data_IF_003870728999
#
_entry.id   IF_003870728999
#
_cell.length_a   1.000
_cell.length_b   1.000
_cell.length_c   1.000
_cell.angle_alpha   90.00
_cell.angle_beta   90.00
_cell.angle_gamma   90.00
#
_symmetry.space_group_name_H-M   'P 1'
#
loop_
_entity.id
_entity.type
_entity.pdbx_description
1 polymer ?
#
# COMPACT_ATOMS: atom_id res chain seq x y z
N UNK A 1 34.21 48.93 -66.55
CA UNK A 1 33.30 47.60 -66.74
C UNK A 1 35.07 47.15 -66.88
N UNK A 2 34.52 45.79 -65.39
CA UNK A 2 35.50 44.99 -64.88
C UNK A 2 35.92 43.76 -65.50
N UNK A 3 37.05 43.35 -66.24
CA UNK A 3 36.66 42.19 -67.79
C UNK A 3 37.62 41.48 -66.49
N UNK A 4 36.63 40.13 -66.55
CA UNK A 4 37.06 39.01 -65.86
C UNK A 4 37.40 37.85 -66.39
N UNK A 5 38.45 37.48 -65.94
CA UNK A 5 39.62 36.17 -66.98
C UNK A 5 38.33 35.35 -66.66
N UNK A 6 38.46 33.94 -68.18
CA UNK A 6 38.17 32.85 -68.37
C UNK A 6 37.78 32.10 -67.21
N UNK A 7 38.88 32.34 -66.39
CA UNK A 7 39.34 31.16 -64.81
C UNK A 7 38.28 31.75 -63.32
N UNK A 8 38.35 33.11 -64.15
CA UNK A 8 37.18 33.98 -62.85
C UNK A 8 36.09 33.38 -62.65
N UNK A 9 35.23 33.78 -64.32
CA UNK A 9 34.03 33.07 -64.47
C UNK A 9 33.38 31.47 -64.30
N UNK A 10 34.47 30.72 -64.65
CA UNK A 10 34.18 29.12 -64.19
C UNK A 10 34.26 29.02 -62.82
N UNK A 11 35.26 29.81 -62.15
CA UNK A 11 35.61 29.67 -60.56
C UNK A 11 33.63 29.96 -59.63
N UNK A 12 33.40 31.20 -60.52
CA UNK A 12 32.00 31.24 -59.64
C UNK A 12 31.09 31.05 -60.16
N UNK A 13 30.84 30.12 -61.24
CA UNK A 13 30.09 29.23 -61.65
C UNK A 13 30.19 27.87 -60.51
N UNK A 14 31.11 27.61 -60.27
CA UNK A 14 31.09 26.52 -59.44
C UNK A 14 30.72 26.65 -58.10
N UNK A 15 31.13 27.86 -57.48
CA UNK A 15 30.64 28.69 -56.20
C UNK A 15 29.60 28.77 -56.37
N UNK A 16 28.89 29.03 -57.09
CA UNK A 16 27.12 29.36 -57.17
C UNK A 16 26.55 27.98 -57.63
N UNK A 17 26.91 26.93 -57.66
CA UNK A 17 26.40 25.35 -57.74
C UNK A 17 26.42 25.00 -56.50
N UNK A 18 28.02 25.09 -56.02
CA UNK A 18 28.16 24.50 -54.53
C UNK A 18 26.97 25.47 -53.37
N UNK A 19 26.36 26.85 -53.71
CA UNK A 19 25.69 27.60 -52.47
C UNK A 19 24.11 27.20 -52.96
N UNK A 20 24.18 26.42 -54.46
CA UNK A 20 23.11 26.68 -55.02
C UNK A 20 22.14 25.00 -54.27
N UNK A 21 23.18 23.82 -54.06
CA UNK A 21 22.81 22.70 -53.63
C UNK A 21 23.08 22.90 -52.30
N UNK A 22 23.83 24.00 -51.50
CA UNK A 22 24.05 24.07 -49.94
C UNK A 22 22.54 24.40 -49.71
N UNK A 23 21.96 25.64 -50.56
CA UNK A 23 20.96 26.04 -50.11
C UNK A 23 19.55 25.13 -50.57
N UNK A 24 19.54 24.19 -51.21
CA UNK A 24 18.99 23.00 -51.67
C UNK A 24 18.39 22.43 -50.36
N UNK A 25 20.17 21.46 -49.62
CA UNK A 25 19.84 20.49 -48.89
C UNK A 25 19.68 21.00 -47.60
N UNK A 26 19.53 22.49 -47.59
CA UNK A 26 19.28 23.18 -46.42
C UNK A 26 17.42 23.39 -45.76
N UNK A 27 16.79 23.65 -47.30
CA UNK A 27 16.00 24.23 -47.50
C UNK A 27 14.73 22.62 -47.47
N UNK A 28 15.49 21.26 -47.28
CA UNK A 28 14.31 20.08 -47.39
C UNK A 28 14.79 19.30 -46.15
N UNK A 29 16.42 19.21 -45.74
CA UNK A 29 16.75 18.74 -44.36
C UNK A 29 16.41 18.93 -43.41
N UNK A 30 16.68 20.24 -43.37
CA UNK A 30 16.13 20.86 -41.99
C UNK A 30 14.52 20.70 -41.29
N UNK A 31 14.10 21.04 -42.08
CA UNK A 31 12.74 20.93 -41.76
C UNK A 31 12.02 19.66 -41.70
N UNK A 32 12.84 18.38 -42.46
CA UNK A 32 12.84 17.14 -41.98
C UNK A 32 13.36 16.61 -41.10
N UNK A 33 14.49 17.01 -40.56
CA UNK A 33 15.02 16.55 -39.55
C UNK A 33 14.46 16.77 -37.77
N UNK A 34 13.87 18.23 -38.18
CA UNK A 34 12.86 19.13 -37.20
C UNK A 34 11.58 18.25 -37.30
N UNK A 35 10.82 17.68 -37.98
CA UNK A 35 9.47 17.45 -37.74
C UNK A 35 9.69 15.60 -37.39
N UNK A 36 11.11 15.08 -37.75
CA UNK A 36 11.32 13.62 -37.27
C UNK A 36 11.59 13.72 -35.78
N UNK A 37 12.41 14.33 -35.24
CA UNK A 37 13.39 14.51 -34.16
C UNK A 37 11.92 15.74 -32.95
N UNK A 38 11.39 15.86 -33.36
CA UNK A 38 10.20 16.55 -32.54
C UNK A 38 9.19 14.92 -32.54
N UNK A 39 8.74 14.20 -33.64
CA UNK A 39 7.72 13.34 -33.52
C UNK A 39 8.74 11.80 -32.34
N UNK A 40 10.14 11.66 -32.34
CA UNK A 40 10.43 10.98 -31.94
C UNK A 40 10.49 11.22 -30.70
N UNK A 41 11.21 12.81 -30.14
CA UNK A 41 10.89 13.40 -28.60
C UNK A 41 9.17 13.41 -27.85
N UNK A 42 8.33 13.86 -28.99
CA UNK A 42 6.94 13.72 -28.30
C UNK A 42 6.54 11.88 -28.30
N UNK A 43 6.84 11.53 -29.05
CA UNK A 43 6.76 9.94 -28.86
C UNK A 43 7.47 8.98 -27.95
N UNK A 44 8.96 9.39 -27.76
CA UNK A 44 9.51 8.93 -26.37
C UNK A 44 8.66 9.55 -25.08
N UNK A 45 8.57 11.10 -24.89
CA UNK A 45 7.42 11.43 -24.22
C UNK A 45 6.60 10.55 -23.81
N UNK A 46 5.53 10.55 -24.78
CA UNK A 46 4.27 9.79 -24.20
C UNK A 46 4.47 8.27 -23.80
N UNK A 47 5.29 7.55 -24.13
CA UNK A 47 6.17 6.26 -23.98
C UNK A 47 6.32 6.34 -22.88
N UNK A 48 7.17 7.19 -22.21
CA UNK A 48 7.77 7.11 -20.59
C UNK A 48 6.13 7.49 -19.79
N UNK A 49 5.58 8.96 -19.97
CA UNK A 49 4.03 9.13 -19.27
C UNK A 49 3.31 7.67 -19.31
N UNK A 50 3.33 6.88 -20.34
CA UNK A 50 2.55 5.33 -20.26
C UNK A 50 3.04 4.63 -19.39
N UNK A 51 4.90 4.27 -19.28
CA UNK A 51 5.21 3.58 -18.64
C UNK A 51 5.34 4.00 -17.07
N UNK A 52 5.27 5.29 -16.80
CA UNK A 52 4.89 5.61 -15.62
C UNK A 52 3.78 5.65 -14.96
N UNK A 53 2.56 5.80 -16.07
CA UNK A 53 1.15 5.57 -15.51
C UNK A 53 1.22 4.17 -14.67
N UNK A 54 1.62 3.37 -15.90
CA UNK A 54 1.18 1.47 -15.83
C UNK A 54 2.21 1.33 -14.40
N UNK A 55 3.18 2.07 -14.21
CA UNK A 55 4.11 1.87 -12.76
C UNK A 55 3.09 2.19 -11.58
N UNK A 56 2.52 3.11 -11.42
CA UNK A 56 2.15 3.96 -10.34
C UNK A 56 1.14 2.83 -10.02
N UNK A 57 -0.32 2.94 -11.59
CA UNK A 57 -1.08 1.92 -11.13
C UNK A 57 -1.12 0.15 -10.88
N UNK A 58 0.33 -0.14 -11.17
CA UNK A 58 0.51 -1.46 -10.63
C UNK A 58 0.73 -0.77 -9.05
N UNK A 59 1.58 -0.15 -9.05
CA UNK A 59 2.03 -0.45 -6.90
C UNK A 59 0.54 -0.32 -6.35
N UNK A 60 -0.20 0.82 -7.14
CA UNK A 60 -1.21 0.80 -6.32
C UNK A 60 -2.43 -0.29 -5.98
N UNK A 61 -2.04 -1.32 -7.43
CA UNK A 61 -2.74 -2.67 -6.99
C UNK A 61 -2.40 -3.66 -6.14
N UNK A 62 -0.72 -3.43 -6.03
CA UNK A 62 -0.05 -4.04 -5.16
C UNK A 62 -0.28 -3.94 -3.70
N UNK A 63 -0.04 -2.41 -3.37
CA UNK A 63 -0.43 -1.68 -2.01
C UNK A 63 -2.05 -2.73 -1.30
N UNK A 64 -3.09 -2.29 -2.60
CA UNK A 64 -4.03 -2.68 -1.42
C UNK A 64 -4.38 -4.15 -1.61
N UNK A 65 -3.61 -5.08 -2.73
CA UNK A 65 -3.61 -6.64 -2.39
C UNK A 65 -2.63 -7.05 -0.73
N UNK A 66 -1.66 -6.15 -1.17
CA UNK A 66 -0.80 -6.28 0.09
C UNK A 66 -1.39 -5.93 2.15
N UNK A 67 -2.61 -4.76 1.64
CA UNK A 67 -3.27 -4.43 2.74
C UNK A 67 -4.68 -5.43 3.39
N UNK A 68 -5.29 -6.04 2.30
CA UNK A 68 -5.97 -7.48 2.52
C UNK A 68 -5.60 -8.52 3.51
N UNK A 69 -4.32 -8.55 2.06
CA UNK A 69 -3.38 -10.09 2.87
C UNK A 69 -2.98 -9.18 4.04
N UNK A 70 -2.38 -8.15 4.51
CA UNK A 70 -2.03 -7.79 5.66
C UNK A 70 -3.37 -7.91 7.09
N UNK A 71 -4.18 -7.63 6.56
CA UNK A 71 -5.75 -7.82 7.56
C UNK A 71 -6.42 -9.10 7.42
N UNK A 72 -6.19 -9.46 6.51
CA UNK A 72 -6.72 -10.92 6.66
C UNK A 72 -5.45 -12.18 7.41
N UNK A 73 -4.30 -11.71 7.65
CA UNK A 73 -2.67 -12.66 8.14
C UNK A 73 -3.44 -11.77 9.71
N UNK A 74 -3.48 -10.86 10.32
CA UNK A 74 -3.57 -10.29 11.62
C UNK A 74 -4.92 -10.88 12.07
N UNK A 75 -6.36 -11.36 11.63
CA UNK A 75 -7.39 -11.63 11.85
C UNK A 75 -7.10 -13.01 11.76
N UNK A 76 -6.45 -13.77 11.27
CA UNK A 76 -5.99 -15.29 11.76
C UNK A 76 -5.31 -15.27 13.00
N UNK A 77 -4.07 -14.62 13.18
CA UNK A 77 -3.51 -14.48 14.42
C UNK A 77 -4.56 -14.14 15.59
N UNK A 78 -5.46 -13.32 15.32
CA UNK A 78 -6.48 -12.90 16.54
C UNK A 78 -6.99 -14.26 17.12
N UNK A 79 -7.51 -14.91 15.49
CA UNK A 79 -8.69 -16.18 16.20
C UNK A 79 -7.55 -17.14 16.71
N UNK A 80 -6.38 -17.53 16.37
CA UNK A 80 -5.09 -18.60 16.84
C UNK A 80 -5.49 -18.41 18.10
N UNK A 81 -5.19 -17.11 18.81
CA UNK A 81 -4.67 -16.10 20.07
C UNK A 81 -6.46 -16.55 21.22
N UNK A 82 -7.15 -16.67 20.18
CA UNK A 82 -8.59 -16.94 20.51
C UNK A 82 -9.06 -18.44 20.90
N UNK A 83 -8.48 -19.30 20.34
CA UNK A 83 -8.50 -20.20 19.79
C UNK A 83 -7.39 -21.31 21.19
N UNK A 84 -6.59 -20.80 21.74
CA UNK A 84 -5.18 -21.03 22.88
C UNK A 84 -6.56 -20.76 24.03
N UNK A 85 -6.84 -19.83 23.90
CA UNK A 85 -7.59 -18.92 25.30
C UNK A 85 -9.12 -19.94 25.47
N UNK A 86 -9.59 -20.86 24.24
CA UNK A 86 -10.41 -21.61 24.02
C UNK A 86 -10.10 -23.11 24.57
N UNK A 87 -9.45 -23.18 24.47
CA UNK A 87 -8.61 -24.81 24.36
C UNK A 87 -8.01 -24.59 26.23
N UNK A 88 -7.81 -23.34 26.86
CA UNK A 88 -7.65 -23.15 27.93
C UNK A 88 -8.77 -23.32 28.88
N UNK A 89 -9.66 -22.92 28.18
CA UNK A 89 -11.19 -22.77 29.07
C UNK A 89 -11.65 -24.29 29.23
N UNK A 90 -11.64 -24.87 28.25
CA UNK A 90 -11.77 -26.21 27.75
C UNK A 90 -11.39 -26.88 29.10
N UNK A 91 -10.07 -26.73 29.05
CA UNK A 91 -9.01 -27.69 29.90
C UNK A 91 -9.74 -27.46 31.65
N UNK A 92 -10.13 -26.22 31.70
CA UNK A 92 -10.18 -25.94 33.38
C UNK A 92 -12.09 -26.68 33.64
N UNK A 93 -12.85 -26.31 32.55
CA UNK A 93 -14.27 -27.16 31.99
C UNK A 93 -13.65 -28.43 32.46
N UNK A 94 -13.23 -29.10 31.71
CA UNK A 94 -12.76 -30.55 32.50
C UNK A 94 -12.81 -31.26 33.61
N UNK A 95 -12.10 -30.23 34.42
CA UNK A 95 -11.38 -29.93 35.83
C UNK A 95 -13.09 -29.94 36.94
N UNK A 96 -13.90 -29.09 36.49
CA UNK A 96 -15.11 -29.17 37.00
C UNK A 96 -16.10 -30.16 36.54
N UNK A 97 -15.83 -30.83 35.02
CA UNK A 97 -16.52 -31.94 35.09
C UNK A 97 -16.08 -33.30 35.96
N UNK A 98 -14.77 -33.27 35.82
CA UNK A 98 -14.20 -34.16 36.85
C UNK A 98 -14.58 -34.49 38.51
N UNK A 99 -15.11 -32.75 38.98
CA UNK A 99 -15.24 -32.29 40.36
C UNK A 99 -13.69 -32.26 41.18
N UNK A 100 -12.76 -31.79 40.24
CA UNK A 100 -11.52 -30.76 40.56
C UNK A 100 -11.80 -29.51 40.88
N UNK A 101 -12.52 -29.13 40.78
CA UNK A 101 -12.91 -27.81 40.93
C UNK A 101 -14.72 -27.58 40.99
N UNK A 102 -14.85 -26.51 41.66
CA UNK A 102 -16.41 -26.21 41.68
C UNK A 102 -16.21 -25.23 40.41
N UNK A 103 -17.55 -24.50 39.73
CA UNK A 103 -17.66 -23.85 38.66
C UNK A 103 -17.44 -22.48 39.57
N UNK A 104 -17.65 -22.14 40.50
CA UNK A 104 -17.41 -20.68 40.83
C UNK A 104 -15.99 -20.63 40.95
N UNK A 105 -15.35 -21.13 41.35
CA UNK A 105 -13.35 -21.58 41.58
C UNK A 105 -12.88 -21.54 40.07
N UNK A 106 -13.49 -22.38 38.81
CA UNK A 106 -13.18 -22.24 37.62
C UNK A 106 -13.75 -20.96 37.23
N UNK A 107 -14.57 -20.61 36.91
CA UNK A 107 -14.55 -19.12 36.23
C UNK A 107 -14.12 -18.32 37.23
N UNK A 108 -13.51 -17.83 38.47
CA UNK A 108 -12.99 -16.92 38.81
C UNK A 108 -11.44 -17.28 37.86
N UNK A 109 -11.09 -18.40 38.25
CA UNK A 109 -9.72 -18.66 37.91
C UNK A 109 -9.61 -18.55 35.97
N UNK A 110 -10.34 -18.60 35.70
CA UNK A 110 -10.11 -18.30 34.36
C UNK A 110 -10.32 -16.96 34.11
N UNK A 111 -11.17 -15.74 34.30
CA UNK A 111 -11.27 -14.05 34.44
C UNK A 111 -9.81 -13.77 35.08
N UNK A 112 -9.26 -14.29 36.45
CA UNK A 112 -8.00 -13.69 36.67
C UNK A 112 -6.93 -13.98 35.68
N UNK A 113 -6.79 -15.39 35.10
CA UNK A 113 -6.17 -15.66 34.21
C UNK A 113 -6.00 -14.91 32.96
N UNK A 114 -6.92 -14.32 32.48
CA UNK A 114 -7.40 -14.03 30.74
C UNK A 114 -7.31 -12.53 31.44
N UNK A 115 -7.39 -11.64 33.25
CA UNK A 115 -6.85 -10.76 33.16
C UNK A 115 -5.17 -10.08 33.10
N UNK A 116 -4.24 -11.32 33.35
CA UNK A 116 -2.65 -11.09 33.26
C UNK A 116 -2.45 -11.54 31.87
N UNK A 117 -3.10 -12.29 30.97
CA UNK A 117 -3.13 -12.54 29.50
C UNK A 117 -2.46 -12.04 28.53
N UNK A 118 -0.98 -11.67 28.35
CA UNK A 118 -0.54 -10.79 27.16
C UNK A 118 0.37 -11.90 26.13
N UNK A 119 -0.22 -11.28 25.34
CA UNK A 119 0.30 -11.84 23.67
C UNK A 119 0.81 -9.98 22.61
N UNK A 120 1.48 -11.02 21.61
CA UNK A 120 2.45 -10.06 21.23
C UNK A 120 3.29 -8.65 21.33
N UNK A 121 2.82 -7.77 21.07
CA UNK A 121 3.32 -6.36 22.09
C UNK A 121 2.55 -5.77 23.12
N UNK A 122 2.93 -6.31 24.28
CA UNK A 122 1.19 -5.91 25.12
C UNK A 122 0.07 -5.79 25.29
N UNK A 123 -0.03 -6.67 24.11
CA UNK A 123 -1.79 -6.46 23.70
C UNK A 123 -1.96 -7.71 24.94
N UNK A 124 -3.74 -7.68 24.44
CA UNK A 124 -4.32 -8.26 25.77
C UNK A 124 -6.07 -8.88 25.54
N UNK A 125 -6.09 -9.53 26.31
CA UNK A 125 -7.60 -9.82 25.99
C UNK A 125 -8.46 -9.30 27.48
N UNK A 126 -10.16 -9.01 27.31
CA UNK A 126 -11.02 -8.88 27.91
C UNK A 126 -11.97 -9.70 28.18
N UNK A 127 -12.90 -9.58 29.13
CA UNK A 127 -13.94 -10.54 28.70
C UNK A 127 -15.11 -9.24 29.64
N UNK A 128 -16.35 -9.44 28.77
CA UNK A 128 -17.56 -9.24 29.41
C UNK A 128 -18.77 -9.95 29.16
N UNK A 129 -20.02 -9.55 30.31
CA UNK A 129 -21.01 -10.64 29.85
C UNK A 129 -21.87 -10.03 29.06
N UNK A 130 -22.85 -10.66 28.59
CA UNK A 130 -24.10 -10.14 27.73
C UNK A 130 -24.75 -8.80 28.09
N UNK A 131 -24.57 -8.54 29.02
CA UNK A 131 -25.22 -6.52 29.70
C UNK A 131 -23.86 -5.53 29.46
N UNK A 132 -23.15 -5.87 28.39
CA UNK A 132 -22.31 -5.54 28.27
C UNK A 132 -20.92 -4.62 29.23
N UNK A 133 -21.28 -5.37 30.51
CA UNK A 133 -20.40 -5.19 32.22
C UNK A 133 -19.00 -6.32 31.60
N UNK A 134 -17.86 -5.36 31.90
CA UNK A 134 -16.61 -5.84 32.12
C UNK A 134 -16.08 -6.93 32.88
N UNK A 135 -16.04 -7.71 33.28
CA UNK A 135 -15.94 -8.53 34.12
C UNK A 135 -14.56 -9.28 34.41
N UNK A 136 -13.66 -9.07 33.21
CA UNK A 136 -12.18 -9.41 33.04
C UNK A 136 -11.62 -8.46 32.25
N UNK A 137 -10.93 -7.41 32.75
CA UNK A 137 -9.89 -6.66 32.01
C UNK A 137 -8.38 -6.38 32.44
N UNK A 138 -7.24 -6.48 32.15
CA UNK A 138 -6.53 -5.75 32.79
C UNK A 138 -6.09 -3.99 33.31
N UNK A 139 -7.26 -3.43 32.94
CA UNK A 139 -7.16 -2.56 33.67
C UNK A 139 -8.67 -2.56 35.08
N UNK A 140 -7.84 -2.57 36.21
CA UNK A 140 -8.49 -2.71 37.64
C UNK A 140 -9.39 -1.64 37.26
N UNK A 141 -9.54 -0.19 36.73
CA UNK A 141 -10.95 0.88 37.04
C UNK A 141 -11.72 0.30 35.99
N UNK A 142 -11.57 -0.50 35.23
CA UNK A 142 -12.80 -0.98 34.16
C UNK A 142 -13.87 -2.11 34.49
N UNK A 143 -13.16 -2.83 36.01
CA UNK A 143 -13.83 -3.97 36.37
C UNK A 143 -15.42 -4.09 37.17
N UNK A 144 -16.24 -4.48 36.34
CA UNK A 144 -18.00 -4.39 36.42
C UNK A 144 -18.02 -2.97 36.06
N UNK A 145 -17.53 -2.45 35.35
CA UNK A 145 -18.12 -1.43 34.29
C UNK A 145 -18.86 -1.27 33.60
N UNK A 146 -20.14 -0.78 33.00
CA UNK A 146 -21.30 -1.34 32.43
C UNK A 146 -21.00 -0.59 30.97
N UNK A 147 -20.36 -0.67 30.09
CA UNK A 147 -20.38 -0.26 29.14
C UNK A 147 -21.40 -0.01 28.04
N UNK A 148 -22.64 -0.88 27.97
CA UNK A 148 -23.82 -0.80 27.52
C UNK A 148 -24.14 0.75 26.68
N UNK A 149 -24.19 1.79 27.48
CA UNK A 149 -24.45 3.14 26.83
C UNK A 149 -23.14 4.04 26.20
N UNK A 150 -22.07 3.18 26.00
CA UNK A 150 -20.76 3.67 25.65
C UNK A 150 -20.43 3.84 24.18
N UNK A 151 -20.68 4.79 23.66
CA UNK A 151 -20.28 4.93 22.16
C UNK A 151 -18.87 5.02 21.96
N UNK A 152 -18.29 4.34 20.90
CA UNK A 152 -16.81 4.67 20.19
C UNK A 152 -16.58 6.07 19.91
N UNK A 153 -15.72 6.42 19.05
CA UNK A 153 -15.06 7.51 18.41
C UNK A 153 -16.21 8.00 16.87
N UNK A 154 -16.92 7.01 16.61
CA UNK A 154 -17.85 7.31 15.72
C UNK A 154 -18.93 7.70 16.00
N UNK A 155 -19.49 7.10 16.88
CA UNK A 155 -20.87 7.18 17.39
C UNK A 155 -21.26 5.80 17.62
N UNK A 156 -20.86 4.42 17.52
CA UNK A 156 -21.34 3.50 17.24
C UNK A 156 -21.43 3.11 18.22
N UNK A 157 -22.64 1.98 18.71
CA UNK A 157 -22.34 1.29 20.19
C UNK A 157 -21.71 -0.05 19.92
#
# INVERSE_FOLDING_TARGET
MIRFNLFTKTFLLILLIIVFFSALIYTFSVPLIKETVYEIEENAGKTILDNVYELVHKISMDLEAYRESAYAAHKRELRNIIEIVESYINDVRADVKSGRLSEKEAKKSILDKLRTFKYGRNDYIWVSDYNSVLISHPDPRLYGRDFSGIRDVRGNL
#
